data_IF_427637159262
#
_entry.id   IF_427637159262
#
_cell.length_a   1.000
_cell.length_b   1.000
_cell.length_c   1.000
_cell.angle_alpha   90.00
_cell.angle_beta   90.00
_cell.angle_gamma   90.00
#
_symmetry.space_group_name_H-M   'P 1'
#
loop_
_entity.id
_entity.type
_entity.pdbx_description
1 polymer ?
#
# COMPACT_ATOMS: atom_id res chain seq x y z
N UNK A 1 17.05 7.10 32.90
CA UNK A 1 16.01 7.34 33.70
C UNK A 1 15.78 7.78 34.96
N UNK A 2 14.62 8.93 35.26
CA UNK A 2 15.13 10.14 36.27
C UNK A 2 14.16 9.08 37.40
N UNK A 3 14.19 9.11 38.71
CA UNK A 3 13.86 8.53 39.87
C UNK A 3 12.52 9.47 40.00
N UNK A 4 11.48 9.14 40.27
CA UNK A 4 9.99 10.14 40.48
C UNK A 4 9.75 9.64 42.05
N UNK A 5 9.50 10.90 42.45
CA UNK A 5 9.58 11.21 43.88
C UNK A 5 8.04 10.74 44.77
N UNK A 6 6.63 11.07 43.39
CA UNK A 6 5.68 10.13 43.81
C UNK A 6 4.65 9.59 42.38
N UNK A 7 4.73 8.19 42.58
CA UNK A 7 4.39 7.44 41.69
C UNK A 7 3.19 7.38 41.47
N UNK A 8 2.35 7.67 42.08
CA UNK A 8 0.96 7.53 42.28
C UNK A 8 0.45 8.68 41.61
N UNK A 9 1.04 9.85 42.11
CA UNK A 9 0.35 11.13 41.08
C UNK A 9 0.97 11.26 40.01
N UNK A 10 2.33 10.50 39.10
CA UNK A 10 2.59 10.46 37.85
C UNK A 10 1.93 9.98 37.24
N UNK A 11 1.71 8.62 37.52
CA UNK A 11 0.90 7.18 37.43
C UNK A 11 -1.04 7.84 36.80
N UNK A 12 -1.45 8.91 37.78
CA UNK A 12 -2.63 9.20 37.58
C UNK A 12 -2.49 10.03 36.27
N UNK A 13 -1.91 11.05 36.43
CA UNK A 13 -1.38 12.40 35.21
C UNK A 13 -1.25 11.54 33.98
N UNK A 14 -0.58 10.48 33.74
CA UNK A 14 -0.20 9.65 32.48
C UNK A 14 -1.57 9.09 32.12
N UNK A 15 -2.40 8.59 32.82
CA UNK A 15 -3.67 7.66 32.59
C UNK A 15 -4.48 8.74 32.07
N UNK A 16 -5.21 10.01 32.67
CA UNK A 16 -5.46 11.58 32.25
C UNK A 16 -4.99 12.09 31.01
N UNK A 17 -3.32 12.39 30.78
CA UNK A 17 -3.30 12.77 29.28
C UNK A 17 -3.85 11.45 28.05
N UNK A 18 -3.80 9.98 28.79
CA UNK A 18 -3.98 9.66 27.61
C UNK A 18 -5.76 9.03 27.49
N UNK A 19 -6.43 9.50 28.38
CA UNK A 19 -7.89 9.33 28.56
C UNK A 19 -8.22 10.97 27.51
N UNK A 20 -7.75 11.83 27.56
CA UNK A 20 -8.05 12.84 27.14
C UNK A 20 -7.28 12.96 25.56
N UNK A 21 -7.21 11.66 25.14
CA UNK A 21 -6.70 11.67 23.76
C UNK A 21 -7.64 11.28 22.64
N UNK A 22 -7.94 11.34 21.30
CA UNK A 22 -8.90 10.83 20.38
C UNK A 22 -7.91 10.37 19.22
N UNK A 23 -7.94 8.97 19.32
CA UNK A 23 -8.74 8.00 19.80
C UNK A 23 -8.27 8.02 21.59
N UNK A 24 -9.18 7.76 22.39
CA UNK A 24 -8.62 7.24 23.98
C UNK A 24 -7.38 6.03 23.66
N UNK A 25 -6.32 6.13 24.75
CA UNK A 25 -4.83 5.53 24.85
C UNK A 25 -5.38 4.43 26.04
N UNK A 26 -4.86 3.27 26.06
CA UNK A 26 -4.97 2.15 27.25
C UNK A 26 -3.49 2.05 27.26
N UNK A 27 -3.32 2.99 28.34
CA UNK A 27 -1.62 2.79 28.80
C UNK A 27 -1.52 1.53 29.67
N UNK A 28 -0.74 0.73 30.02
CA UNK A 28 -0.16 -0.07 30.95
C UNK A 28 1.27 0.56 31.69
N UNK A 29 0.79 0.46 33.51
CA UNK A 29 1.89 1.17 33.70
C UNK A 29 2.63 0.11 35.05
N UNK A 30 4.02 0.08 34.81
CA UNK A 30 4.47 -1.26 36.12
C UNK A 30 5.73 -0.17 36.87
N UNK A 31 6.03 -0.57 37.96
CA UNK A 31 6.54 0.08 38.60
C UNK A 31 7.63 -1.19 39.09
N UNK A 32 8.94 -0.22 38.76
CA UNK A 32 10.53 -1.00 39.03
C UNK A 32 11.44 -0.26 40.19
N UNK A 33 12.40 -0.76 40.95
CA UNK A 33 13.28 -0.45 41.59
C UNK A 33 14.71 0.01 40.76
N UNK A 34 14.91 0.65 40.08
CA UNK A 34 16.29 0.85 39.72
C UNK A 34 17.34 1.39 40.79
N UNK A 35 18.26 0.42 41.17
CA UNK A 35 19.51 1.20 42.08
C UNK A 35 18.17 1.98 43.37
N UNK A 36 18.81 3.00 43.73
CA UNK A 36 18.20 3.51 44.97
C UNK A 36 16.65 4.40 44.51
N UNK A 37 16.30 4.49 43.04
CA UNK A 37 15.46 4.88 42.88
C UNK A 37 14.44 3.84 42.21
N UNK A 38 13.25 4.50 42.43
CA UNK A 38 11.55 4.16 41.75
C UNK A 38 11.64 5.11 40.70
N UNK A 39 11.01 4.02 39.56
CA UNK A 39 11.21 4.30 38.35
C UNK A 39 9.76 3.86 37.45
N UNK A 40 8.56 4.85 36.75
CA UNK A 40 7.45 3.90 36.80
C UNK A 40 7.88 3.77 35.08
N UNK A 41 7.35 2.44 34.41
CA UNK A 41 7.72 1.58 33.15
C UNK A 41 6.06 2.38 32.39
N UNK A 42 6.24 2.75 31.84
CA UNK A 42 4.32 3.41 30.58
C UNK A 42 4.89 2.36 29.06
N UNK A 43 3.98 1.37 29.33
CA UNK A 43 3.40 0.59 27.88
C UNK A 43 2.88 1.52 27.26
N UNK A 44 3.24 1.84 25.81
CA UNK A 44 1.46 2.45 25.06
C UNK A 44 1.68 2.13 23.91
N UNK A 45 0.91 1.20 23.76
CA UNK A 45 0.34 0.37 22.68
C UNK A 45 0.10 1.32 21.13
N UNK A 46 0.53 0.56 20.14
CA UNK A 46 0.24 1.56 19.02
C UNK A 46 -0.95 1.36 18.46
N UNK A 47 -1.34 2.23 17.94
CA UNK A 47 -2.83 2.38 17.46
C UNK A 47 -3.07 1.56 16.12
N UNK A 48 -4.09 1.05 16.01
CA UNK A 48 -4.75 0.45 14.57
C UNK A 48 -4.27 1.44 13.61
N UNK A 49 -4.12 0.84 12.03
CA UNK A 49 -4.29 1.42 11.24
C UNK A 49 -5.49 2.30 11.08
N UNK A 50 -6.60 2.00 10.94
CA UNK A 50 -7.72 2.17 11.07
C UNK A 50 -7.93 3.92 11.61
N UNK A 51 -7.53 3.69 13.03
CA UNK A 51 -7.63 4.68 13.63
C UNK A 51 -6.70 5.72 13.90
N UNK A 52 -5.00 5.62 13.65
CA UNK A 52 -4.71 6.89 13.12
C UNK A 52 -4.83 7.90 12.57
N UNK A 53 -4.39 9.11 12.55
CA UNK A 53 -3.69 9.38 13.82
C UNK A 53 -4.46 10.24 14.93
N UNK A 54 -3.33 9.72 16.02
CA UNK A 54 -3.87 10.20 17.48
C UNK A 54 -4.02 11.78 17.01
N UNK A 55 -4.72 12.45 18.19
CA UNK A 55 -5.48 14.14 18.48
C UNK A 55 -5.13 14.13 19.82
N UNK A 56 -4.51 15.41 19.75
CA UNK A 56 -4.66 15.95 21.29
C UNK A 56 -5.47 17.06 21.07
N UNK A 57 -6.42 17.30 21.36
CA UNK A 57 -8.17 18.57 21.11
C UNK A 57 -8.25 18.52 19.80
N UNK A 58 -7.81 19.31 18.85
CA UNK A 58 -7.95 19.13 17.03
C UNK A 58 -6.54 19.00 16.46
N UNK A 59 -4.98 18.78 16.76
CA UNK A 59 -3.97 18.88 16.59
C UNK A 59 -3.18 17.20 16.66
N UNK A 60 -2.68 16.92 15.53
CA UNK A 60 -2.58 15.54 15.59
C UNK A 60 -0.55 15.83 15.90
N UNK A 61 0.01 14.89 15.83
CA UNK A 61 1.16 15.00 16.26
C UNK A 61 1.86 14.04 15.60
N UNK A 62 3.47 13.87 15.31
CA UNK A 62 4.24 13.17 14.84
C UNK A 62 5.92 13.17 15.78
N UNK A 63 6.30 12.19 15.73
CA UNK A 63 7.77 12.41 16.55
C UNK A 63 8.41 12.29 14.61
N UNK A 64 9.59 13.81 15.40
CA UNK A 64 10.47 13.65 14.23
C UNK A 64 11.80 14.25 15.16
N UNK A 65 12.67 12.74 15.19
CA UNK A 65 13.87 13.05 16.15
C UNK A 65 13.88 12.88 17.57
N UNK A 66 13.77 14.41 18.44
CA UNK A 66 13.83 14.34 20.10
C UNK A 66 12.41 15.70 20.10
N UNK A 67 11.73 16.32 19.34
CA UNK A 67 10.41 16.85 19.20
C UNK A 67 9.23 16.32 18.97
N UNK A 68 7.80 17.10 19.45
CA UNK A 68 6.90 16.36 18.80
C UNK A 68 5.83 17.85 17.99
N UNK A 69 6.09 17.54 16.72
CA UNK A 69 5.85 18.30 15.73
C UNK A 69 4.00 18.27 15.52
N UNK A 70 3.34 19.45 15.40
CA UNK A 70 1.97 19.03 14.64
C UNK A 70 2.25 18.52 13.08
N UNK A 71 0.99 17.74 12.70
CA UNK A 71 1.54 16.63 11.32
C UNK A 71 0.32 18.31 10.51
N UNK A 72 1.50 18.18 9.68
CA UNK A 72 0.44 19.53 8.09
C UNK A 72 -0.60 18.18 7.48
N UNK A 73 -1.22 19.26 6.79
CA UNK A 73 -1.98 18.51 5.43
C UNK A 73 -1.99 17.35 4.84
N UNK A 74 -0.81 17.08 4.43
CA UNK A 74 -0.05 16.08 3.46
C UNK A 74 0.07 15.09 4.72
N UNK A 75 0.92 15.27 5.51
CA UNK A 75 1.19 13.90 6.38
C UNK A 75 -0.14 13.06 7.26
N UNK A 76 -1.26 14.10 7.27
CA UNK A 76 -3.02 13.98 7.64
C UNK A 76 -3.45 12.88 6.47
N UNK A 77 -3.44 13.09 4.98
CA UNK A 77 -4.01 13.16 4.04
C UNK A 77 -3.09 12.28 4.22
N UNK A 78 -1.20 11.72 3.92
CA UNK A 78 -1.20 10.33 4.32
C UNK A 78 -1.61 9.27 4.90
N UNK A 79 -1.61 9.74 6.56
CA UNK A 79 -2.47 8.92 7.69
C UNK A 79 -3.74 8.53 7.03
N UNK A 80 -4.82 8.86 6.74
CA UNK A 80 -5.87 8.68 6.68
C UNK A 80 -6.00 7.86 4.95
N UNK A 81 -4.79 8.01 4.07
CA UNK A 81 -5.29 7.39 2.95
C UNK A 81 -4.43 5.63 3.41
N UNK A 82 -4.03 5.57 4.28
CA UNK A 82 -3.56 4.16 5.00
C UNK A 82 -4.87 3.43 5.89
N UNK A 83 -5.70 4.27 6.22
CA UNK A 83 -6.93 3.81 7.14
C UNK A 83 -7.18 2.52 6.30
N UNK A 84 -7.57 2.67 4.92
CA UNK A 84 -8.25 1.57 3.94
C UNK A 84 -7.11 0.66 3.08
N UNK A 85 -7.12 -0.19 2.98
CA UNK A 85 -6.64 -0.83 1.81
C UNK A 85 -6.70 -0.22 0.81
N UNK A 86 -5.77 0.52 0.05
CA UNK A 86 -6.30 1.03 -1.01
C UNK A 86 -6.85 -0.31 -2.01
N UNK A 87 -8.12 -0.51 -2.63
CA UNK A 87 -8.37 -1.12 -3.70
C UNK A 87 -8.31 -0.51 -5.24
N UNK A 88 -7.29 0.41 -5.08
CA UNK A 88 -7.09 0.74 -6.87
C UNK A 88 -7.04 0.00 -7.90
N UNK A 89 -6.79 -1.46 -7.67
CA UNK A 89 -6.23 -2.63 -8.14
C UNK A 89 -7.97 -3.00 -9.40
N UNK A 90 -9.15 -2.51 -8.22
CA UNK A 90 -10.15 -3.06 -8.81
C UNK A 90 -10.56 -1.90 -9.24
N UNK A 91 -10.02 -0.53 -9.21
CA UNK A 91 -10.85 0.26 -10.10
C UNK A 91 -11.39 0.79 -11.46
N UNK A 92 -12.63 0.49 -11.48
CA UNK A 92 -13.07 0.32 -13.18
C UNK A 92 -12.35 1.38 -13.98
N UNK A 93 -11.62 0.94 -14.93
CA UNK A 93 -11.02 1.59 -16.08
C UNK A 93 -12.31 2.22 -17.36
N UNK A 94 -12.78 3.62 -17.33
CA UNK A 94 -13.83 3.77 -18.42
C UNK A 94 -13.26 3.54 -19.90
N UNK A 95 -14.48 3.26 -20.71
CA UNK A 95 -13.99 3.14 -22.18
C UNK A 95 -13.53 2.01 -22.62
N UNK A 96 -12.52 1.03 -21.44
CA UNK A 96 -12.13 -0.30 -22.03
C UNK A 96 -13.72 -1.11 -21.95
N UNK A 97 -13.16 -2.45 -22.67
CA UNK A 97 -14.08 -3.34 -23.33
C UNK A 97 -13.00 -4.86 -22.80
N UNK A 98 -13.98 -5.85 -23.00
CA UNK A 98 -13.06 -7.23 -23.31
C UNK A 98 -12.20 -7.06 -24.51
N UNK A 99 -12.78 -6.23 -25.63
CA UNK A 99 -11.68 -6.04 -26.56
C UNK A 99 -10.42 -5.71 -26.68
N UNK A 100 -10.23 -5.36 -25.59
CA UNK A 100 -8.71 -4.49 -25.25
C UNK A 100 -7.90 -5.33 -24.25
N UNK A 101 -8.49 -6.86 -23.93
CA UNK A 101 -7.67 -7.60 -23.78
C UNK A 101 -6.77 -8.09 -24.76
N UNK A 102 -5.39 -8.74 -24.83
CA UNK A 102 -4.62 -9.77 -25.25
C UNK A 102 -4.83 -10.98 -25.13
N UNK A 103 -5.47 -11.41 -26.50
CA UNK A 103 -6.06 -12.82 -26.78
C UNK A 103 -4.97 -13.89 -26.38
N UNK A 104 -3.89 -13.97 -26.65
CA UNK A 104 -3.03 -14.97 -26.29
C UNK A 104 -2.68 -14.84 -24.31
N UNK A 105 -2.28 -13.72 -23.57
CA UNK A 105 -2.65 -13.61 -22.45
C UNK A 105 -3.55 -13.91 -21.72
N UNK A 106 -4.82 -13.81 -22.25
CA UNK A 106 -6.11 -13.99 -21.95
C UNK A 106 -6.64 -15.51 -21.95
N UNK A 107 -6.18 -16.07 -22.96
CA UNK A 107 -6.62 -17.45 -23.08
C UNK A 107 -5.56 -18.48 -22.08
N UNK A 108 -4.03 -17.80 -21.98
CA UNK A 108 -3.58 -18.66 -20.87
C UNK A 108 -3.60 -18.48 -19.63
N UNK A 109 -4.46 -17.21 -19.45
CA UNK A 109 -4.94 -16.93 -17.80
C UNK A 109 -6.00 -18.08 -17.67
N UNK A 110 -7.35 -17.84 -18.42
CA UNK A 110 -8.53 -19.00 -18.49
C UNK A 110 -8.22 -20.19 -18.36
N UNK A 111 -7.37 -20.67 -19.25
CA UNK A 111 -6.69 -22.19 -19.08
C UNK A 111 -6.10 -22.32 -17.58
N UNK A 112 -5.19 -21.66 -16.95
CA UNK A 112 -4.36 -21.46 -15.55
C UNK A 112 -5.69 -21.41 -14.70
N UNK A 113 -6.86 -20.55 -14.72
CA UNK A 113 -7.82 -20.87 -13.96
C UNK A 113 -8.02 -21.60 -13.75
N UNK A 114 -8.64 -22.34 -14.60
CA UNK A 114 -9.71 -23.77 -14.97
C UNK A 114 -8.56 -24.71 -14.61
N UNK A 115 -7.80 -24.61 -14.94
CA UNK A 115 -6.63 -26.06 -13.97
C UNK A 115 -6.38 -25.97 -12.47
N UNK A 116 -6.12 -24.58 -11.96
CA UNK A 116 -5.99 -24.54 -10.72
C UNK A 116 -7.15 -24.42 -9.73
N UNK A 117 -8.79 -23.99 -10.60
CA UNK A 117 -10.05 -23.97 -9.64
C UNK A 117 -10.92 -24.89 -9.85
N UNK A 118 -11.36 -26.23 -9.09
CA UNK A 118 -12.38 -26.87 -9.80
C UNK A 118 -13.72 -26.05 -9.59
N UNK A 119 -13.74 -25.17 -8.79
CA UNK A 119 -15.05 -24.41 -8.84
C UNK A 119 -15.54 -23.38 -9.93
N UNK A 120 -14.40 -22.88 -10.93
CA UNK A 120 -14.61 -22.19 -11.64
C UNK A 120 -14.27 -22.68 -13.15
N UNK A 121 -14.16 -24.03 -12.96
CA UNK A 121 -13.49 -24.95 -14.53
C UNK A 121 -14.62 -24.89 -15.11
N UNK A 122 -15.71 -25.01 -15.02
CA UNK A 122 -17.30 -25.04 -15.97
C UNK A 122 -17.66 -23.32 -16.08
N UNK A 123 -17.51 -22.49 -15.61
CA UNK A 123 -17.93 -21.51 -15.94
C UNK A 123 -17.33 -20.80 -17.76
N UNK A 124 -18.27 -19.80 -18.02
CA UNK A 124 -18.16 -19.09 -18.82
C UNK A 124 -16.44 -18.11 -19.24
N UNK A 125 -15.68 -18.00 -20.17
CA UNK A 125 -14.56 -17.07 -20.00
C UNK A 125 -15.10 -15.29 -19.20
N UNK A 126 -16.05 -14.64 -19.50
CA UNK A 126 -16.84 -13.57 -19.13
C UNK A 126 -16.94 -13.92 -17.87
N UNK A 127 -17.85 -15.13 -17.00
CA UNK A 127 -18.45 -15.40 -15.67
C UNK A 127 -16.81 -15.67 -14.65
N UNK A 128 -15.77 -15.91 -15.58
CA UNK A 128 -14.34 -15.98 -14.91
C UNK A 128 -13.68 -14.93 -15.09
N UNK A 129 -13.67 -14.36 -15.97
CA UNK A 129 -13.01 -12.55 -15.62
C UNK A 129 -13.45 -11.46 -14.61
N UNK A 130 -14.86 -12.06 -14.45
CA UNK A 130 -15.57 -10.64 -14.22
C UNK A 130 -15.31 -11.56 -12.50
N UNK A 131 -15.20 -12.77 -11.89
CA UNK A 131 -14.91 -13.99 -10.55
C UNK A 131 -13.39 -13.25 -10.12
N UNK A 132 -12.59 -13.23 -11.36
CA UNK A 132 -11.40 -13.20 -11.09
C UNK A 132 -10.60 -11.40 -11.28
N UNK A 133 -11.80 -10.60 -11.23
CA UNK A 133 -11.79 -8.99 -11.08
C UNK A 133 -10.95 -8.41 -11.61
N UNK A 134 -11.51 -9.23 -13.08
CA UNK A 134 -10.57 -8.98 -14.60
C UNK A 134 -11.87 -7.57 -15.40
N UNK A 135 -12.77 -8.31 -15.24
CA UNK A 135 -13.89 -7.03 -15.56
C UNK A 135 -14.53 -6.87 -14.19
N UNK A 136 -15.26 -5.10 -14.08
CA UNK A 136 -15.51 -4.59 -13.30
C UNK A 136 -16.90 -5.22 -12.84
N UNK A 137 -17.34 -5.40 -11.42
CA UNK A 137 -18.66 -6.07 -11.49
C UNK A 137 -19.79 -5.25 -11.52
N UNK A 138 -19.94 -4.29 -12.01
CA UNK A 138 -21.28 -3.13 -12.49
C UNK A 138 -21.05 -3.03 -14.34
N UNK A 139 -20.19 -3.17 -14.35
CA UNK A 139 -19.83 -2.49 -16.14
C UNK A 139 -18.90 -3.64 -16.80
N UNK A 140 -18.93 -3.73 -17.97
CA UNK A 140 -18.10 -4.95 -18.60
C UNK A 140 -17.14 -4.06 -18.81
N UNK A 141 -16.43 -3.01 -18.47
CA UNK A 141 -15.07 -2.32 -18.50
C UNK A 141 -13.86 -2.72 -17.71
N UNK A 142 -12.88 -2.85 -18.08
CA UNK A 142 -11.76 -3.62 -17.27
C UNK A 142 -11.53 -2.99 -15.63
N UNK A 143 -11.31 -3.87 -15.21
CA UNK A 143 -10.16 -2.72 -13.91
C UNK A 143 -8.94 -2.26 -13.91
N UNK A 144 -8.59 -1.68 -13.45
CA UNK A 144 -7.15 -1.82 -13.39
C UNK A 144 -5.95 -2.60 -13.30
N UNK A 145 -6.49 -3.76 -12.44
CA UNK A 145 -5.57 -5.36 -12.50
C UNK A 145 -5.85 -5.97 -13.73
N UNK A 146 -7.03 -5.76 -14.20
CA UNK A 146 -6.97 -6.42 -15.69
C UNK A 146 -6.78 -6.47 -16.55
N UNK A 147 -6.60 -4.47 -16.83
CA UNK A 147 -5.96 -3.53 -17.95
C UNK A 147 -4.45 -4.04 -17.72
N UNK A 148 -4.24 -3.97 -17.16
CA UNK A 148 -2.02 -3.82 -16.38
C UNK A 148 -2.07 -5.86 -16.69
N UNK A 149 -2.74 -6.19 -16.68
CA UNK A 149 -2.30 -7.49 -16.44
C UNK A 149 -2.20 -8.63 -17.84
N UNK A 150 -3.83 -8.12 -18.70
CA UNK A 150 -4.30 -8.83 -19.53
C UNK A 150 -4.31 -7.92 -20.67
N UNK A 151 -3.88 -7.04 -20.72
CA UNK A 151 -4.85 -5.92 -21.58
C UNK A 151 -3.57 -5.65 -22.85
N UNK A 152 -4.30 -5.39 -24.19
CA UNK A 152 -3.37 -5.37 -25.22
C UNK A 152 -2.06 -4.70 -25.08
N UNK A 153 -2.74 -3.47 -24.69
CA UNK A 153 -2.26 -1.68 -24.77
C UNK A 153 -2.18 -0.74 -23.21
N UNK A 154 -2.32 -1.22 -22.28
CA UNK A 154 -2.52 -0.75 -20.99
C UNK A 154 -2.08 0.64 -20.84
N UNK A 155 -1.36 1.27 -21.44
CA UNK A 155 -0.37 2.61 -21.99
C UNK A 155 -1.75 3.84 -22.37
N UNK A 156 -2.60 3.15 -23.45
CA UNK A 156 -3.50 4.34 -23.89
C UNK A 156 -4.50 4.47 -22.95
N UNK A 157 -4.82 3.54 -21.69
CA UNK A 157 -6.15 3.93 -20.90
C UNK A 157 -5.31 4.59 -19.72
N UNK A 158 -4.25 4.26 -19.56
CA UNK A 158 -3.24 4.69 -18.27
C UNK A 158 -1.58 4.78 -18.50
N UNK A 159 -1.48 5.74 -18.91
CA UNK A 159 0.06 6.33 -19.37
C UNK A 159 1.29 6.18 -18.32
N UNK A 160 0.89 5.95 -16.81
CA UNK A 160 1.79 5.60 -16.18
C UNK A 160 1.94 3.84 -16.16
N UNK A 161 1.56 3.34 -16.23
CA UNK A 161 1.83 1.47 -16.60
C UNK A 161 2.81 1.27 -17.38
N UNK A 162 3.91 1.52 -17.03
CA UNK A 162 5.21 1.48 -17.85
C UNK A 162 6.56 1.12 -16.89
N UNK A 163 7.28 0.08 -17.69
CA UNK A 163 8.74 -0.24 -16.77
C UNK A 163 9.76 0.44 -17.50
N UNK A 164 10.17 1.41 -16.92
CA UNK A 164 11.62 2.22 -17.29
C UNK A 164 12.89 1.45 -16.52
N UNK A 165 13.96 0.94 -17.44
CA UNK A 165 15.17 0.78 -17.63
C UNK A 165 15.95 1.69 -17.75
N UNK A 166 17.44 2.30 -17.06
CA UNK A 166 18.45 3.26 -17.32
C UNK A 166 19.65 2.13 -17.02
N UNK A 167 20.26 1.94 -17.94
CA UNK A 167 21.90 1.77 -17.43
C UNK A 167 23.18 3.09 -17.60
N UNK A 168 23.10 3.54 -16.56
CA UNK A 168 24.14 4.27 -15.94
C UNK A 168 26.11 4.16 -16.07
N UNK A 169 25.94 4.43 -17.62
CA UNK A 169 27.81 3.70 -16.72
C UNK A 169 28.60 4.71 -16.70
N UNK A 170 29.47 4.49 -15.04
CA UNK A 170 30.57 5.75 -14.88
C UNK A 170 31.21 6.31 -16.01
N UNK A 171 31.08 7.38 -16.13
CA UNK A 171 31.72 8.01 -16.80
C UNK A 171 31.23 9.17 -17.95
N UNK A 172 31.56 10.19 -18.55
CA UNK A 172 31.40 11.83 -19.11
C UNK A 172 30.11 11.68 -20.49
N UNK A 173 30.26 9.96 -20.91
CA UNK A 173 29.44 10.06 -21.97
C UNK A 173 28.06 9.81 -21.89
N UNK A 174 27.15 10.77 -22.52
CA UNK A 174 25.84 10.71 -22.78
C UNK A 174 25.11 9.50 -23.27
N UNK A 175 25.65 8.20 -23.20
CA UNK A 175 24.76 7.29 -24.17
C UNK A 175 24.41 5.98 -22.78
N UNK A 176 23.68 6.77 -21.88
CA UNK A 176 22.87 5.90 -21.00
C UNK A 176 22.09 5.04 -21.85
N UNK A 177 21.86 3.54 -22.05
CA UNK A 177 21.13 2.66 -22.82
C UNK A 177 19.81 2.85 -21.62
N UNK A 178 18.82 3.19 -22.61
CA UNK A 178 17.10 3.59 -21.98
C UNK A 178 16.06 1.97 -22.22
N UNK A 179 15.76 1.50 -21.57
CA UNK A 179 14.92 0.86 -22.12
C UNK A 179 13.14 1.43 -21.38
N UNK A 180 12.43 1.07 -21.80
CA UNK A 180 10.85 1.41 -21.92
C UNK A 180 10.00 0.13 -21.96
N UNK A 181 9.49 -0.54 -21.68
CA UNK A 181 8.93 -1.64 -21.78
C UNK A 181 7.21 -1.16 -21.90
N UNK A 182 6.15 -1.52 -22.93
CA UNK A 182 4.78 -1.39 -23.09
C UNK A 182 3.73 -2.51 -23.25
N UNK A 183 2.88 -2.55 -23.16
CA UNK A 183 1.87 -3.80 -23.00
C UNK A 183 1.41 -3.97 -21.18
N UNK A 184 1.09 -4.80 -21.22
CA UNK A 184 0.22 -5.82 -20.09
C UNK A 184 1.51 -6.18 -19.21
N UNK A 185 1.51 -6.32 -18.30
CA UNK A 185 2.94 -6.30 -17.15
C UNK A 185 3.70 -7.70 -17.82
N UNK A 186 2.79 -9.21 -18.02
CA UNK A 186 3.64 -9.75 -18.78
C UNK A 186 4.82 -9.51 -19.43
N UNK A 187 4.37 -8.99 -20.62
CA UNK A 187 4.97 -8.53 -21.61
C UNK A 187 6.18 -7.74 -21.62
N UNK A 188 5.86 -6.78 -20.32
CA UNK A 188 6.71 -5.83 -19.94
C UNK A 188 8.29 -6.35 -19.37
N UNK A 189 7.72 -7.64 -18.36
CA UNK A 189 8.53 -8.21 -17.91
C UNK A 189 9.76 -9.10 -18.54
N UNK A 190 9.18 -9.60 -19.38
CA UNK A 190 10.04 -10.57 -20.38
C UNK A 190 10.90 -9.52 -21.53
N UNK A 191 10.57 -8.07 -21.93
CA UNK A 191 11.44 -7.44 -22.65
C UNK A 191 12.23 -6.95 -21.84
N UNK A 192 11.97 -6.67 -20.32
CA UNK A 192 13.09 -5.91 -19.47
C UNK A 192 13.75 -6.96 -18.76
N UNK A 193 13.49 -8.25 -18.67
CA UNK A 193 14.53 -9.01 -18.64
C UNK A 193 15.21 -9.68 -19.75
N UNK A 194 14.86 -9.60 -20.88
CA UNK A 194 15.93 -9.43 -21.98
C UNK A 194 16.78 -8.77 -22.08
N UNK A 195 16.60 -7.46 -22.00
CA UNK A 195 16.90 -6.15 -22.14
C UNK A 195 18.03 -6.28 -20.77
N UNK A 196 18.15 -6.69 -19.64
CA UNK A 196 18.53 -6.87 -18.46
C UNK A 196 20.06 -7.57 -18.94
N UNK A 197 19.35 -8.83 -19.21
CA UNK A 197 20.90 -9.60 -20.02
C UNK A 197 21.30 -9.38 -20.72
N UNK A 198 20.88 -8.54 -21.85
CA UNK A 198 22.08 -7.78 -22.69
C UNK A 198 22.52 -6.72 -22.15
N UNK A 199 22.63 -5.84 -21.16
CA UNK A 199 23.53 -5.02 -20.59
C UNK A 199 23.65 -5.21 -19.07
#
# INVERSE_FOLDING_TARGET
PVGVYDLEDLRAKIIDAAQNLKPKIAVETTDMVLGDHQVLIVSVPGLPVQERPCFKGNVAYQRLGDGDYPMDSYALSLMYAQRHKPQNDLRNIPGTSIKDLDEPYTEDFLRQVRLSSARLRHDSDQGILHKRNVLAAAQNNLTLAGLCALGDYPQQFYSGASIIGVVSMSGTARNDDRFRGEGPIPAMLEDALAWLVRN
#
